data_IF_648733306390
#
_entry.id   IF_648733306390
#
_cell.length_a   1.000
_cell.length_b   1.000
_cell.length_c   1.000
_cell.angle_alpha   90.00
_cell.angle_beta   90.00
_cell.angle_gamma   90.00
#
_symmetry.space_group_name_H-M   'P 1'
#
loop_
_entity.id
_entity.type
_entity.pdbx_description
1 polymer ?
#
# COMPACT_ATOMS: atom_id res chain seq x y z
N UNK A 1 51.75 -19.52 -19.52
CA UNK A 1 51.74 -19.66 -18.20
C UNK A 1 50.47 -19.06 -17.66
N UNK A 2 49.76 -20.21 -16.69
CA UNK A 2 48.18 -19.70 -16.27
C UNK A 2 48.36 -18.32 -15.18
N UNK A 3 47.39 -17.81 -15.08
CA UNK A 3 46.80 -17.22 -14.25
C UNK A 3 46.23 -17.38 -12.55
N UNK A 4 47.13 -17.91 -11.87
CA UNK A 4 46.88 -18.51 -10.84
C UNK A 4 45.57 -18.43 -9.93
N UNK A 5 44.91 -19.60 -9.67
CA UNK A 5 44.02 -19.89 -9.20
C UNK A 5 43.64 -18.98 -7.68
N UNK A 6 45.30 -18.34 -7.11
CA UNK A 6 44.73 -17.55 -5.73
C UNK A 6 45.03 -15.99 -6.10
N UNK A 7 44.77 -15.74 -7.48
CA UNK A 7 44.81 -14.42 -7.92
C UNK A 7 43.24 -14.65 -7.93
N UNK A 8 42.16 -15.54 -8.85
CA UNK A 8 40.87 -15.60 -8.66
C UNK A 8 40.24 -15.44 -7.22
N UNK A 9 40.60 -16.21 -6.78
CA UNK A 9 39.82 -16.52 -4.74
C UNK A 9 40.23 -15.10 -4.11
N UNK A 10 41.53 -14.52 -4.38
CA UNK A 10 41.67 -13.10 -3.84
C UNK A 10 40.62 -11.82 -4.96
N UNK A 11 40.63 -12.04 -6.04
CA UNK A 11 39.65 -11.30 -6.24
C UNK A 11 37.90 -11.46 -6.13
N UNK A 12 37.53 -13.05 -6.09
CA UNK A 12 36.28 -13.19 -5.57
C UNK A 12 35.70 -12.63 -4.21
N UNK A 13 36.83 -12.79 -3.13
CA UNK A 13 36.85 -12.11 -1.27
C UNK A 13 36.55 -10.75 -2.00
N UNK A 14 37.12 -9.79 -2.88
CA UNK A 14 36.90 -8.58 -2.74
C UNK A 14 36.10 -7.88 -3.05
N UNK A 15 35.13 -8.67 -4.35
CA UNK A 15 34.05 -8.39 -4.78
C UNK A 15 32.70 -8.65 -3.75
N UNK A 16 33.15 -10.11 -3.33
CA UNK A 16 32.24 -10.24 -2.37
C UNK A 16 32.24 -9.36 -0.93
N UNK A 17 33.58 -9.11 -0.69
CA UNK A 17 33.36 -7.44 0.70
C UNK A 17 32.87 -6.68 -0.14
N UNK A 18 33.19 -5.83 -1.47
CA UNK A 18 32.66 -4.91 -2.36
C UNK A 18 30.80 -4.69 -1.56
N UNK A 19 30.37 -6.06 -2.49
CA UNK A 19 28.64 -6.53 -2.63
C UNK A 19 28.26 -5.83 -1.22
N UNK A 20 28.97 -6.47 -0.01
CA UNK A 20 28.15 -6.76 1.32
C UNK A 20 28.36 -5.36 1.73
N UNK A 21 29.58 -4.67 1.55
CA UNK A 21 29.19 -3.34 1.74
C UNK A 21 28.34 -2.30 1.54
N UNK A 22 27.90 -2.26 -0.20
CA UNK A 22 26.92 -2.32 -0.60
C UNK A 22 25.54 -2.38 -0.42
N UNK A 23 25.51 -3.46 0.08
CA UNK A 23 23.98 -4.13 -0.08
C UNK A 23 23.87 -3.78 1.84
N UNK A 24 24.72 -3.16 2.73
CA UNK A 24 24.43 -3.25 4.12
C UNK A 24 24.21 -1.30 4.13
N UNK A 25 24.56 -0.80 2.85
CA UNK A 25 24.70 0.50 2.87
C UNK A 25 22.88 0.53 2.20
N UNK A 26 22.96 -0.21 0.94
CA UNK A 26 21.54 0.10 0.79
C UNK A 26 20.37 -0.35 1.58
N UNK A 27 20.43 -1.03 2.65
CA UNK A 27 19.53 -1.75 3.41
C UNK A 27 19.39 -0.78 3.92
N UNK A 28 20.12 0.18 4.69
CA UNK A 28 20.35 1.15 5.67
C UNK A 28 19.57 2.09 4.93
N UNK A 29 19.80 2.46 3.98
CA UNK A 29 19.04 3.81 3.41
C UNK A 29 17.74 3.63 2.70
N UNK A 30 17.35 2.50 2.52
CA UNK A 30 16.13 1.86 2.12
C UNK A 30 15.17 2.14 3.64
N UNK A 31 15.52 1.30 4.65
CA UNK A 31 14.99 1.17 5.88
C UNK A 31 14.97 2.51 6.65
N UNK A 32 15.64 3.41 6.80
CA UNK A 32 16.14 4.86 7.32
C UNK A 32 15.67 5.63 6.69
N UNK A 33 16.38 6.21 5.18
CA UNK A 33 16.14 7.45 4.43
C UNK A 33 14.72 7.12 3.72
N UNK A 34 14.35 6.05 3.27
CA UNK A 34 12.91 5.62 2.62
C UNK A 34 11.83 5.17 3.26
N UNK A 35 11.74 4.94 4.61
CA UNK A 35 11.05 4.77 6.01
C UNK A 35 10.32 3.37 5.46
N UNK A 36 11.01 2.11 4.70
CA UNK A 36 10.59 1.37 4.18
C UNK A 36 9.55 0.30 4.98
N UNK A 37 9.78 0.55 6.19
CA UNK A 37 9.09 -0.02 7.67
C UNK A 37 7.98 0.35 7.92
N UNK A 38 7.84 1.67 7.89
CA UNK A 38 6.46 2.64 7.91
C UNK A 38 5.62 2.35 6.95
N UNK A 39 6.16 2.33 5.71
CA UNK A 39 5.17 1.71 4.03
C UNK A 39 4.78 0.49 4.86
N UNK A 40 5.17 -0.29 5.12
CA UNK A 40 4.98 -2.17 5.06
C UNK A 40 3.33 -1.50 6.23
N UNK A 41 3.59 -0.78 7.54
CA UNK A 41 3.17 -0.41 8.73
C UNK A 41 1.41 0.20 7.85
N UNK A 42 1.61 1.18 6.82
CA UNK A 42 0.63 1.72 6.45
C UNK A 42 -0.28 0.26 5.74
N UNK A 43 0.46 -0.25 5.15
CA UNK A 43 -0.57 -1.23 4.22
C UNK A 43 -1.26 -2.07 5.55
N UNK A 44 -0.31 -2.50 5.97
CA UNK A 44 -0.96 -3.39 7.29
C UNK A 44 -1.99 -2.61 7.99
N UNK A 45 -1.96 -1.39 7.82
CA UNK A 45 -3.23 -0.76 8.85
C UNK A 45 -4.14 -0.30 8.07
N UNK A 46 -3.73 0.11 6.72
CA UNK A 46 -4.96 0.70 5.90
C UNK A 46 -5.52 -0.45 4.93
N UNK A 47 -4.66 -0.65 4.05
CA UNK A 47 -4.77 -1.90 2.95
C UNK A 47 -5.59 -3.59 3.40
N UNK A 48 -4.85 -3.75 5.01
CA UNK A 48 -5.47 -5.16 5.39
C UNK A 48 -5.94 -4.74 6.85
N UNK A 49 -7.01 -3.33 6.58
CA UNK A 49 -8.09 -3.31 8.15
C UNK A 49 -7.37 -3.74 9.10
N UNK A 50 -6.06 -3.39 9.63
CA UNK A 50 -5.33 -3.58 10.80
C UNK A 50 -5.98 -1.97 11.80
N UNK A 51 -6.45 -0.88 11.27
CA UNK A 51 -7.10 0.30 11.93
C UNK A 51 -8.13 0.20 12.34
N UNK A 52 -8.63 -0.84 13.27
CA UNK A 52 -10.36 -0.24 13.47
C UNK A 52 -11.09 0.73 13.12
N UNK A 53 -10.90 1.73 13.90
CA UNK A 53 -11.12 3.06 14.19
C UNK A 53 -11.48 3.93 12.75
N UNK A 54 -10.70 3.95 12.03
CA UNK A 54 -10.59 4.24 10.96
C UNK A 54 -11.63 3.29 10.08
N UNK A 55 -11.69 2.06 10.04
CA UNK A 55 -12.12 1.50 9.21
C UNK A 55 -13.61 1.49 9.56
N UNK A 56 -14.22 1.75 10.99
CA UNK A 56 -15.36 1.83 11.35
C UNK A 56 -15.94 3.18 10.82
N UNK A 57 -15.47 4.67 10.78
CA UNK A 57 -15.59 5.64 10.30
C UNK A 57 -15.82 5.85 8.84
N UNK A 58 -14.77 5.13 8.13
CA UNK A 58 -14.57 5.24 6.61
C UNK A 58 -15.89 4.50 5.98
N UNK A 59 -16.21 3.17 6.82
CA UNK A 59 -17.73 2.52 6.35
C UNK A 59 -18.63 3.67 6.82
N UNK A 60 -19.21 4.17 8.08
CA UNK A 60 -20.00 5.03 7.96
C UNK A 60 -19.99 6.07 7.10
N UNK A 61 -19.45 6.57 6.62
CA UNK A 61 -19.53 7.61 6.06
C UNK A 61 -19.80 7.67 4.25
N UNK A 62 -18.69 6.25 4.33
CA UNK A 62 -19.03 5.74 2.43
C UNK A 62 -20.09 4.85 2.42
N UNK A 63 -20.64 4.35 3.42
CA UNK A 63 -21.47 2.99 3.61
C UNK A 63 -23.16 3.77 2.78
N UNK A 64 -23.71 4.53 2.79
CA UNK A 64 -24.83 5.12 2.05
C UNK A 64 -24.17 5.48 0.92
N UNK A 65 -23.43 6.06 0.54
CA UNK A 65 -22.92 6.51 -0.78
C UNK A 65 -22.95 5.27 -1.90
N UNK A 66 -21.76 4.33 -1.13
CA UNK A 66 -21.65 2.58 -1.53
C UNK A 66 -22.79 1.70 -2.23
N UNK A 67 -24.11 2.16 -1.40
CA UNK A 67 -24.99 1.51 -1.21
C UNK A 67 -26.12 1.71 -2.55
N UNK A 68 -25.60 2.92 -3.33
CA UNK A 68 -26.21 3.64 -4.67
C UNK A 68 -25.62 2.55 -5.79
N UNK A 69 -26.22 2.61 -7.16
CA UNK A 69 -25.45 2.01 -8.63
C UNK A 69 -23.99 2.94 -8.64
N UNK A 70 -23.56 2.16 -8.36
CA UNK A 70 -22.02 2.66 -9.29
C UNK A 70 -21.89 3.52 -10.18
N UNK A 71 -22.49 3.43 -11.18
CA UNK A 71 -22.63 5.12 -12.40
C UNK A 71 -22.53 6.60 -11.63
N UNK A 72 -23.20 6.05 -10.30
CA UNK A 72 -23.77 7.80 -9.67
C UNK A 72 -22.81 8.01 -8.54
N UNK A 73 -21.73 7.12 -8.42
CA UNK A 73 -20.26 7.12 -7.42
C UNK A 73 -18.62 8.08 -8.24
N UNK A 74 -18.90 9.28 -7.79
CA UNK A 74 -17.54 9.75 -8.41
C UNK A 74 -16.43 9.63 -7.27
N UNK A 75 -15.69 9.24 -7.84
CA UNK A 75 -13.96 8.59 -7.27
C UNK A 75 -13.52 10.24 -6.65
N UNK A 76 -14.09 11.43 -6.78
CA UNK A 76 -13.65 12.45 -6.52
C UNK A 76 -14.33 12.55 -4.20
N UNK A 77 -15.51 12.31 -4.82
CA UNK A 77 -16.63 12.50 -3.76
C UNK A 77 -15.94 11.36 -2.45
N UNK A 78 -15.52 9.85 -3.00
CA UNK A 78 -14.95 9.14 -2.07
C UNK A 78 -13.87 9.72 -2.10
N UNK A 79 -13.10 10.61 -2.52
CA UNK A 79 -11.45 10.83 -1.70
C UNK A 79 -11.89 11.85 -0.99
N UNK A 80 -12.89 12.51 -0.86
CA UNK A 80 -13.30 13.48 0.02
C UNK A 80 -14.16 12.72 1.54
N UNK A 81 -14.34 11.86 1.09
CA UNK A 81 -15.14 11.03 2.04
C UNK A 81 -14.01 10.06 3.15
N UNK A 82 -12.41 9.54 2.24
CA UNK A 82 -11.17 8.85 2.86
C UNK A 82 -10.89 10.22 4.05
N UNK A 83 -10.88 11.49 2.96
CA UNK A 83 -9.58 12.25 3.62
C UNK A 83 -10.76 12.48 5.46
N UNK A 84 -11.89 12.73 5.28
CA UNK A 84 -12.74 13.19 6.20
C UNK A 84 -12.69 11.64 7.14
N UNK A 85 -12.58 10.58 7.05
CA UNK A 85 -12.42 9.70 8.02
C UNK A 85 -10.91 9.38 8.33
N UNK A 86 -9.86 9.75 7.61
CA UNK A 86 -8.98 10.14 8.45
C UNK A 86 -8.67 10.87 9.51
N UNK A 87 -9.01 11.88 9.40
CA UNK A 87 -9.57 13.10 9.85
C UNK A 87 -10.49 13.00 11.23
N UNK A 88 -11.36 12.26 11.35
CA UNK A 88 -12.08 11.39 12.01
C UNK A 88 -11.86 9.98 12.87
N UNK A 89 -10.40 9.74 12.51
CA UNK A 89 -10.10 8.63 13.21
C UNK A 89 -8.88 8.92 13.90
N UNK A 90 -7.69 7.87 14.40
CA UNK A 90 -6.70 8.22 14.78
C UNK A 90 -5.75 8.32 13.91
N UNK A 91 -6.12 8.07 12.95
CA UNK A 91 -5.11 7.55 11.36
C UNK A 91 -4.65 9.19 11.10
N UNK A 92 -5.51 10.28 12.06
CA UNK A 92 -4.75 11.47 12.42
C UNK A 92 -3.48 11.94 12.23
N UNK A 93 -3.49 11.02 13.41
CA UNK A 93 -2.25 11.10 13.77
C UNK A 93 -0.54 10.43 13.22
N UNK A 94 -1.06 9.68 12.24
CA UNK A 94 -0.03 9.01 11.01
C UNK A 94 0.30 10.22 10.61
N UNK A 95 1.98 9.60 9.86
CA UNK A 95 2.99 10.48 9.07
C UNK A 95 2.10 10.80 7.35
N UNK A 96 2.22 12.05 7.49
CA UNK A 96 1.35 12.36 6.36
C UNK A 96 1.84 11.83 4.98
N UNK A 97 2.86 11.47 5.01
CA UNK A 97 3.44 11.09 3.41
C UNK A 97 3.32 9.45 3.30
N UNK A 98 2.34 9.34 4.65
CA UNK A 98 1.57 7.98 4.30
C UNK A 98 0.73 8.01 3.84
N UNK A 99 -0.16 9.09 4.78
CA UNK A 99 -1.74 9.10 4.26
C UNK A 99 -1.69 9.57 2.99
N UNK A 100 -0.86 10.68 2.34
CA UNK A 100 -1.02 11.29 1.38
C UNK A 100 -0.89 10.01 0.15
N UNK A 101 -0.10 8.98 0.58
CA UNK A 101 -0.19 7.79 -0.52
C UNK A 101 -1.61 6.91 -0.37
N UNK A 102 -2.27 6.97 0.50
CA UNK A 102 -3.28 6.14 0.29
C UNK A 102 -5.24 7.00 -0.34
N UNK A 103 -5.27 5.90 -1.51
CA UNK A 103 -5.66 7.07 -2.15
C UNK A 103 -7.10 5.78 -2.83
N UNK A 104 -8.15 5.94 -3.51
CA UNK A 104 -9.76 5.57 -3.54
C UNK A 104 -9.18 4.93 -5.16
N UNK A 105 -9.64 3.65 -5.50
CA UNK A 105 -9.39 3.28 -6.76
C UNK A 105 -11.05 2.75 -6.91
N UNK A 106 -11.21 3.26 -7.83
CA UNK A 106 -12.66 2.59 -8.77
C UNK A 106 -12.26 1.43 -9.52
N UNK A 107 -12.55 0.20 -9.43
CA UNK A 107 -12.91 -1.05 -10.00
C UNK A 107 -13.60 -0.93 -11.51
N UNK A 108 -13.35 -1.24 -12.67
CA UNK A 108 -14.15 -1.52 -13.71
C UNK A 108 -15.10 -2.14 -13.29
N UNK A 109 -16.40 -1.11 -13.95
CA UNK A 109 -17.63 -2.08 -13.42
C UNK A 109 -18.79 -1.63 -15.14
N UNK A 110 -19.75 -2.62 -14.52
CA UNK A 110 -21.40 -2.99 -15.29
C UNK A 110 -22.28 -2.08 -15.09
N UNK A 111 -23.10 -2.32 -15.78
CA UNK A 111 -24.67 -1.98 -15.57
C UNK A 111 -25.35 -3.29 -14.66
N UNK A 112 -25.58 -2.67 -13.37
CA UNK A 112 -26.06 -3.78 -12.24
C UNK A 112 -25.08 -3.89 -11.02
N UNK A 113 -23.51 -3.21 -10.98
CA UNK A 113 -22.82 -3.09 -9.88
C UNK A 113 -23.63 -1.89 -8.95
N UNK A 114 -23.10 -2.17 -7.85
CA UNK A 114 -23.05 -1.27 -6.60
C UNK A 114 -21.79 -0.79 -6.18
N UNK A 115 -21.73 0.77 -5.69
CA UNK A 115 -20.77 1.21 -5.14
C UNK A 115 -19.64 0.31 -3.96
N UNK A 116 -20.29 -0.56 -3.63
CA UNK A 116 -19.66 -1.79 -2.36
C UNK A 116 -18.74 -2.43 -3.17
N UNK A 117 -19.12 -3.20 -4.76
CA UNK A 117 -18.67 -3.83 -5.89
C UNK A 117 -17.16 -3.22 -6.16
N UNK A 118 -16.99 -2.24 -6.36
CA UNK A 118 -16.42 -0.96 -6.98
C UNK A 118 -15.34 -0.36 -6.17
N UNK A 119 -15.81 0.00 -4.98
CA UNK A 119 -15.02 1.07 -4.17
C UNK A 119 -13.66 -0.05 -3.84
N UNK A 120 -12.48 0.65 -3.89
CA UNK A 120 -11.27 0.06 -3.38
C UNK A 120 -10.20 1.11 -2.47
N UNK A 121 -9.06 0.80 -1.55
CA UNK A 121 -8.34 1.78 -1.52
C UNK A 121 -7.34 0.98 -2.21
N UNK A 122 -6.28 1.63 -2.43
CA UNK A 122 -5.06 1.17 -2.85
C UNK A 122 -4.15 2.29 -2.31
N UNK A 123 -2.58 2.30 -2.18
CA UNK A 123 -1.58 2.63 -1.72
C UNK A 123 -0.39 2.76 -3.09
N UNK A 124 0.01 4.10 -2.85
CA UNK A 124 0.51 4.74 -4.22
C UNK A 124 2.25 4.29 -3.50
N UNK A 125 2.86 3.55 -4.52
CA UNK A 125 4.49 3.45 -4.08
C UNK A 125 5.32 4.10 -5.01
N UNK A 126 5.97 5.60 -4.30
CA UNK A 126 6.83 6.28 -5.38
C UNK A 126 8.17 5.82 -5.38
N UNK A 127 8.55 6.21 -6.56
CA UNK A 127 10.12 5.81 -6.42
C UNK A 127 10.99 5.89 -5.76
N UNK A 128 12.29 5.50 -4.33
CA UNK A 128 12.49 4.30 -5.52
C UNK A 128 11.58 2.92 -4.58
N UNK A 129 10.66 3.40 -4.05
CA UNK A 129 10.03 1.96 -3.35
C UNK A 129 9.10 1.10 -4.04
N UNK A 130 8.71 1.85 -5.21
CA UNK A 130 8.02 0.84 -6.35
C UNK A 130 8.80 -0.20 -7.06
N UNK A 131 9.89 -0.01 -6.82
CA UNK A 131 10.87 -1.73 -7.10
C UNK A 131 10.55 -2.80 -6.42
N UNK A 132 10.70 -2.41 -4.87
CA UNK A 132 10.20 -3.36 -3.95
C UNK A 132 8.36 -3.77 -4.00
N UNK A 133 7.79 -2.54 -3.74
CA UNK A 133 5.97 -2.61 -4.46
C UNK A 133 5.47 -2.57 -5.51
N UNK A 134 5.87 -3.25 -6.54
CA UNK A 134 5.54 -3.20 -7.69
C UNK A 134 4.21 -3.41 -7.71
N UNK A 135 3.58 -3.07 -9.50
CA UNK A 135 2.48 -3.75 -9.17
C UNK A 135 2.07 -4.46 -9.05
N UNK A 136 2.50 -5.45 -9.45
CA UNK A 136 1.78 -7.05 -8.63
C UNK A 136 2.21 -7.64 -7.49
N UNK A 137 2.85 -6.96 -6.66
CA UNK A 137 2.69 -6.99 -5.34
C UNK A 137 1.81 -6.20 -5.27
N UNK A 138 1.42 -5.14 -5.73
CA UNK A 138 0.19 -4.20 -5.18
C UNK A 138 -1.90 -5.07 -5.12
N UNK A 139 -0.94 -5.69 -6.65
CA UNK A 139 -2.58 -6.36 -6.95
C UNK A 139 -3.14 -7.20 -6.09
N UNK A 140 -1.83 -8.02 -5.83
CA UNK A 140 -2.03 -8.95 -4.84
C UNK A 140 -2.91 -8.39 -3.10
N UNK A 141 -2.41 -7.40 -2.78
CA UNK A 141 -2.79 -6.29 -1.75
C UNK A 141 -4.38 -5.91 -1.82
N UNK A 142 -4.37 -5.36 -3.19
CA UNK A 142 -5.76 -4.86 -3.70
C UNK A 142 -7.17 -6.21 -3.45
N UNK A 143 -6.94 -7.37 -3.85
CA UNK A 143 -7.49 -8.69 -4.42
C UNK A 143 -7.74 -9.15 -2.54
N UNK A 144 -7.09 -9.13 -1.28
CA UNK A 144 -6.49 -9.18 -0.26
C UNK A 144 -7.94 -8.09 0.43
N UNK A 145 -7.25 -6.88 0.00
CA UNK A 145 -8.46 -5.70 0.47
C UNK A 145 -10.03 -5.67 0.35
N UNK A 146 -10.08 -6.23 -1.29
CA UNK A 146 -11.52 -6.10 -1.57
C UNK A 146 -12.41 -7.54 -0.88
N UNK A 147 -11.59 -8.84 -0.75
CA UNK A 147 -12.22 -9.29 0.36
C UNK A 147 -12.35 -9.51 1.63
N UNK A 148 -11.49 -8.71 1.90
CA UNK A 148 -11.62 -8.14 3.76
C UNK A 148 -12.59 -7.11 3.70
N UNK A 149 -12.95 -6.18 3.06
CA UNK A 149 -13.70 -5.06 2.59
C UNK A 149 -15.08 -5.74 2.58
N UNK A 150 -15.36 -7.05 1.68
CA UNK A 150 -16.79 -7.59 1.37
C UNK A 150 -17.40 -8.15 2.73
N UNK A 151 -16.70 -9.09 3.91
CA UNK A 151 -16.70 -9.63 4.76
C UNK A 151 -16.69 -8.31 5.70
N UNK A 152 -16.09 -7.23 5.96
CA UNK A 152 -16.45 -6.00 6.99
C UNK A 152 -18.26 -5.84 6.64
N UNK A 153 -18.67 -5.82 5.55
CA UNK A 153 -19.61 -5.05 4.97
C UNK A 153 -20.79 -5.44 5.55
N UNK A 154 -20.94 -7.50 5.86
CA UNK A 154 -21.53 -8.25 6.23
C UNK A 154 -21.14 -7.98 7.94
N UNK A 155 -20.53 -7.79 8.26
CA UNK A 155 -20.44 -7.81 10.12
C UNK A 155 -20.78 -6.47 10.14
N UNK A 156 -21.38 -5.29 9.80
CA UNK A 156 -21.50 -4.08 9.84
C UNK A 156 -23.01 -3.96 9.50
#
# INVERSE_FOLDING_TARGET
GGLGYGETDALEHLVTEAAKRIDKHLLDVLYKRYKFKEHCLAIKRYLLLGQGDFVQYLMDIVGPKLSEPANNISSFELAGFLEAAIRASNAQYDDRDMLDRLRVKMMPHGSGDRGWDVFSLEYEARVPLDTVFTESVLSKYLRVFNFLWKLKRVEH
#
